data_IF_247208006999
#
_entry.id   IF_247208006999
#
_cell.length_a   1.000
_cell.length_b   1.000
_cell.length_c   1.000
_cell.angle_alpha   90.00
_cell.angle_beta   90.00
_cell.angle_gamma   90.00
#
_symmetry.space_group_name_H-M   'P 1'
#
loop_
_entity.id
_entity.type
_entity.pdbx_description
1 polymer ?
#
# COMPACT_ATOMS: atom_id res chain seq x y z
N UNK A 1 -25.97 -51.62 -3.81
CA UNK A 1 -25.53 -50.65 -2.56
C UNK A 1 -26.16 -49.13 -2.77
N UNK A 2 -27.08 -48.96 -2.27
CA UNK A 2 -27.98 -47.86 -1.59
C UNK A 2 -26.74 -46.64 -0.84
N UNK A 3 -26.22 -45.46 -1.99
CA UNK A 3 -25.50 -44.45 -1.07
C UNK A 3 -26.44 -44.13 -0.21
N UNK A 4 -26.45 -43.81 1.15
CA UNK A 4 -27.22 -43.46 1.60
C UNK A 4 -26.42 -41.51 2.19
N UNK A 5 -27.82 -40.85 1.41
CA UNK A 5 -27.44 -39.32 1.74
C UNK A 5 -27.48 -39.08 2.75
N UNK A 6 -26.30 -38.65 3.26
CA UNK A 6 -26.35 -38.34 4.48
C UNK A 6 -26.85 -36.45 4.64
N UNK A 7 -27.58 -36.27 4.64
CA UNK A 7 -28.05 -34.57 5.00
C UNK A 7 -27.33 -34.34 5.95
N UNK A 8 -26.34 -33.50 5.66
CA UNK A 8 -25.64 -32.64 7.18
C UNK A 8 -26.61 -31.79 7.54
N UNK A 9 -27.10 -32.08 9.13
CA UNK A 9 -28.22 -31.98 9.70
C UNK A 9 -27.72 -30.06 9.79
N UNK A 10 -28.44 -29.58 9.29
CA UNK A 10 -28.14 -27.71 9.45
C UNK A 10 -28.06 -26.88 10.89
N UNK A 11 -27.09 -26.76 11.09
CA UNK A 11 -26.71 -26.51 12.80
C UNK A 11 -27.21 -25.09 13.21
N UNK A 12 -27.74 -24.25 12.02
CA UNK A 12 -28.47 -23.03 11.65
C UNK A 12 -27.83 -21.71 12.28
N UNK A 13 -26.06 -21.55 11.92
CA UNK A 13 -25.22 -21.48 12.12
C UNK A 13 -24.80 -21.14 10.69
N UNK A 14 -24.50 -19.85 9.89
CA UNK A 14 -23.95 -20.08 8.85
C UNK A 14 -22.89 -19.99 9.03
N UNK A 15 -21.57 -19.87 9.61
CA UNK A 15 -20.30 -20.11 9.21
C UNK A 15 -20.00 -21.35 9.43
N UNK A 16 -20.73 -22.30 10.12
CA UNK A 16 -20.63 -23.50 10.10
C UNK A 16 -21.32 -24.28 8.50
N UNK A 17 -22.47 -24.13 8.31
CA UNK A 17 -23.61 -24.48 7.17
C UNK A 17 -23.06 -24.13 5.98
N UNK A 18 -22.48 -22.84 5.92
CA UNK A 18 -22.08 -22.37 4.86
C UNK A 18 -22.94 -21.97 3.50
N UNK A 19 -24.54 -21.84 3.82
CA UNK A 19 -25.13 -22.04 3.42
C UNK A 19 -25.23 -20.77 1.27
N UNK A 20 -23.92 -20.32 1.11
CA UNK A 20 -23.68 -19.52 0.29
C UNK A 20 -22.47 -20.48 -0.60
N UNK A 21 -22.28 -21.86 0.08
CA UNK A 21 -21.02 -22.88 -1.35
C UNK A 21 -22.23 -23.25 -2.17
N UNK A 22 -23.62 -23.60 -2.24
CA UNK A 22 -24.38 -24.17 -2.96
C UNK A 22 -24.68 -22.82 -4.25
N UNK A 23 -23.80 -21.65 -4.07
CA UNK A 23 -23.66 -20.98 -5.21
C UNK A 23 -22.66 -20.23 -6.12
N UNK A 24 -21.67 -21.66 -5.42
CA UNK A 24 -19.96 -21.92 -5.74
C UNK A 24 -19.99 -22.68 -6.97
N UNK A 25 -19.14 -22.39 -8.06
CA UNK A 25 -18.94 -23.43 -8.77
C UNK A 25 -18.17 -24.46 -8.28
N UNK A 26 -18.34 -25.79 -8.48
CA UNK A 26 -17.27 -27.13 -8.09
C UNK A 26 -16.41 -26.69 -7.33
N UNK A 27 -15.70 -26.19 -8.72
CA UNK A 27 -13.68 -26.28 -8.33
C UNK A 27 -13.64 -24.88 -7.41
N UNK A 28 -14.49 -23.78 -6.70
CA UNK A 28 -13.96 -23.22 -6.19
C UNK A 28 -14.87 -24.20 -4.30
N UNK A 29 -15.29 -25.06 -4.46
CA UNK A 29 -15.75 -26.06 -3.36
C UNK A 29 -15.09 -26.88 -2.57
N UNK A 30 -13.79 -26.94 -3.47
CA UNK A 30 -12.44 -28.00 -3.53
C UNK A 30 -11.37 -27.11 -2.39
N UNK A 31 -12.08 -25.44 -2.48
CA UNK A 31 -10.60 -24.77 -1.95
C UNK A 31 -10.05 -23.90 -3.00
N UNK A 32 -9.90 -22.47 -2.79
CA UNK A 32 -8.44 -22.00 -3.81
C UNK A 32 -7.26 -22.65 -3.21
N UNK A 33 -6.56 -23.08 -3.98
CA UNK A 33 -5.30 -22.57 -3.60
C UNK A 33 -4.64 -21.42 -3.79
N UNK A 34 -4.08 -20.94 -2.35
CA UNK A 34 -3.83 -19.86 -2.18
C UNK A 34 -1.85 -19.85 -2.25
N UNK A 35 -1.72 -19.25 -3.43
CA UNK A 35 0.04 -19.28 -3.42
C UNK A 35 0.56 -18.89 -2.51
N UNK A 36 1.84 -19.49 -1.82
CA UNK A 36 2.83 -19.01 -1.16
C UNK A 36 3.60 -17.76 -1.52
N UNK A 37 2.69 -16.55 -2.12
CA UNK A 37 3.47 -15.57 -2.78
C UNK A 37 3.38 -14.38 -2.12
N UNK A 38 3.82 -13.07 -2.25
CA UNK A 38 3.71 -12.10 -2.33
C UNK A 38 2.51 -11.74 -2.89
N UNK A 39 2.13 -10.51 -2.95
CA UNK A 39 1.22 -9.79 -3.67
C UNK A 39 1.95 -9.00 -5.29
N UNK A 40 2.99 -8.53 -4.94
CA UNK A 40 3.86 -8.13 -6.39
C UNK A 40 4.40 -9.62 -7.03
N UNK A 41 5.23 -10.64 -6.59
CA UNK A 41 5.24 -11.67 -7.25
C UNK A 41 4.52 -12.09 -7.83
N UNK A 42 3.22 -12.59 -7.47
CA UNK A 42 1.97 -12.94 -8.00
C UNK A 42 1.32 -12.17 -9.24
N UNK A 43 1.63 -10.63 -9.28
CA UNK A 43 1.32 -9.85 -10.33
C UNK A 43 2.15 -9.69 -11.37
N UNK A 44 3.51 -10.00 -11.27
CA UNK A 44 5.05 -9.75 -11.76
C UNK A 44 5.05 -10.96 -12.98
N UNK A 45 4.46 -12.18 -11.88
CA UNK A 45 4.46 -13.97 -13.09
C UNK A 45 3.09 -13.44 -14.06
N UNK A 46 2.21 -12.86 -13.75
CA UNK A 46 1.13 -12.70 -15.02
C UNK A 46 0.67 -11.96 -15.47
N UNK A 47 1.89 -11.01 -15.39
CA UNK A 47 1.94 -9.39 -16.01
C UNK A 47 1.79 -9.87 -17.44
N UNK A 48 0.92 -9.14 -18.30
CA UNK A 48 0.57 -9.65 -19.60
C UNK A 48 1.57 -8.79 -20.75
N UNK A 49 2.21 -8.32 -20.15
CA UNK A 49 3.31 -7.73 -20.86
C UNK A 49 3.80 -5.99 -20.47
N UNK A 50 4.88 -5.70 -20.88
CA UNK A 50 5.94 -4.40 -20.52
C UNK A 50 4.74 -3.03 -20.78
N UNK A 51 4.34 -3.37 -22.16
CA UNK A 51 3.74 -2.18 -22.94
C UNK A 51 2.27 -1.97 -22.93
N UNK A 52 1.90 -2.78 -22.06
CA UNK A 52 0.36 -3.00 -21.53
C UNK A 52 -0.07 -2.10 -20.68
N UNK A 53 -1.14 -1.43 -20.65
CA UNK A 53 -1.66 -0.36 -19.76
C UNK A 53 -2.29 -0.92 -18.57
N UNK A 54 -1.28 -1.23 -16.98
CA UNK A 54 -1.62 -1.48 -16.21
C UNK A 54 -2.92 -0.47 -15.35
N UNK A 55 -2.58 0.99 -15.52
CA UNK A 55 -3.50 1.78 -14.58
C UNK A 55 -4.25 2.98 -15.75
N UNK A 56 -5.28 3.44 -15.41
CA UNK A 56 -5.76 4.56 -16.05
C UNK A 56 -5.88 5.63 -15.13
N UNK A 57 -5.20 6.59 -15.16
CA UNK A 57 -5.91 8.09 -13.98
C UNK A 57 -5.81 8.97 -14.93
N UNK A 58 -6.82 9.55 -14.41
CA UNK A 58 -6.94 10.92 -15.34
C UNK A 58 -6.79 11.30 -16.63
N UNK A 59 -7.35 10.19 -17.23
CA UNK A 59 -6.98 10.44 -19.22
C UNK A 59 -5.40 9.92 -19.00
N UNK A 60 -4.47 9.97 -18.40
CA UNK A 60 -2.94 9.27 -18.48
C UNK A 60 -3.50 7.64 -18.52
N UNK A 61 -2.73 6.79 -19.37
CA UNK A 61 -2.14 5.64 -19.14
C UNK A 61 -1.01 5.11 -18.93
N UNK A 62 -1.01 3.87 -18.20
CA UNK A 62 0.60 4.04 -17.28
C UNK A 62 0.64 2.38 -17.24
N UNK A 63 1.54 2.26 -18.16
CA UNK A 63 2.01 0.93 -18.49
C UNK A 63 3.01 0.17 -17.55
N UNK A 64 2.67 -1.70 -17.76
CA UNK A 64 3.40 -2.56 -16.83
C UNK A 64 5.08 -1.61 -16.32
N UNK A 65 5.84 -1.74 -17.25
CA UNK A 65 6.93 -1.14 -17.40
C UNK A 65 7.39 0.01 -16.59
N UNK A 66 6.70 1.28 -16.78
CA UNK A 66 6.59 2.53 -16.11
C UNK A 66 5.85 1.68 -14.54
N UNK A 67 5.35 0.96 -13.97
CA UNK A 67 4.75 0.61 -12.92
C UNK A 67 5.85 -0.39 -12.34
N UNK A 68 6.31 -1.06 -12.74
CA UNK A 68 8.06 -1.90 -12.70
C UNK A 68 8.83 -1.27 -12.21
N UNK A 69 9.17 0.03 -13.01
CA UNK A 69 10.65 0.78 -13.05
C UNK A 69 9.82 1.67 -11.57
N UNK A 70 8.93 2.20 -11.36
CA UNK A 70 8.30 2.81 -9.93
C UNK A 70 8.62 2.66 -9.14
N UNK A 71 7.70 1.05 -8.30
CA UNK A 71 8.04 -0.04 -7.67
C UNK A 71 9.28 -0.12 -7.15
N UNK A 72 10.30 -0.55 -8.28
CA UNK A 72 12.29 -0.81 -7.88
C UNK A 72 12.35 0.77 -7.07
N UNK A 73 12.54 2.40 -7.76
CA UNK A 73 12.75 3.38 -7.48
C UNK A 73 12.01 3.49 -5.95
N UNK A 74 11.39 3.08 -6.04
CA UNK A 74 9.89 3.21 -4.19
C UNK A 74 10.55 2.11 -3.40
N UNK A 75 11.07 1.19 -3.95
CA UNK A 75 11.43 0.31 -3.13
C UNK A 75 12.89 0.34 -2.65
N UNK A 76 13.56 1.27 -3.27
CA UNK A 76 14.80 1.37 -2.62
C UNK A 76 14.83 3.21 -1.90
N UNK A 77 13.79 3.59 -1.86
CA UNK A 77 13.86 4.73 -1.54
C UNK A 77 13.19 4.37 -0.06
N UNK A 78 12.13 3.46 0.03
CA UNK A 78 11.64 2.87 1.47
C UNK A 78 12.91 2.51 2.15
N UNK A 79 13.69 1.80 1.65
CA UNK A 79 15.07 1.00 2.09
C UNK A 79 16.16 2.25 2.80
N UNK A 80 15.89 3.28 2.07
CA UNK A 80 17.01 4.59 2.03
C UNK A 80 16.20 5.29 3.15
N UNK A 81 15.20 5.03 3.45
CA UNK A 81 14.68 6.23 4.55
C UNK A 81 14.20 5.15 6.29
N UNK A 82 14.85 4.38 6.22
CA UNK A 82 14.82 2.90 7.16
C UNK A 82 13.93 1.96 7.39
N UNK A 83 12.89 1.84 6.03
CA UNK A 83 12.16 0.84 6.22
C UNK A 83 12.66 -0.80 5.76
N UNK A 84 12.05 -2.11 6.19
CA UNK A 84 12.98 -3.46 5.69
C UNK A 84 11.72 -3.81 5.76
N UNK A 85 12.57 -5.71 5.94
CA UNK A 85 11.25 -6.64 6.56
C UNK A 85 10.96 -7.02 7.77
N UNK A 86 9.48 -6.72 7.40
CA UNK A 86 8.80 -6.93 9.08
C UNK A 86 8.44 -5.51 9.41
N UNK A 87 8.76 -4.64 8.64
CA UNK A 87 8.23 -3.25 9.65
C UNK A 87 6.95 -3.30 8.80
N UNK A 88 5.78 -1.96 9.31
CA UNK A 88 4.80 -1.42 9.00
C UNK A 88 4.70 0.08 8.36
N UNK A 89 4.11 0.17 7.39
CA UNK A 89 4.70 1.44 6.91
C UNK A 89 3.25 2.51 6.72
N UNK A 90 3.23 3.00 7.83
CA UNK A 90 1.75 4.27 7.85
C UNK A 90 1.57 5.06 6.50
N UNK A 91 0.78 4.79 5.79
CA UNK A 91 0.35 4.99 4.17
C UNK A 91 -1.39 6.00 4.51
N UNK A 92 -1.14 7.10 4.59
CA UNK A 92 -2.53 8.53 4.70
C UNK A 92 -2.62 8.51 3.15
N UNK A 93 -2.64 7.86 1.98
CA UNK A 93 -2.81 8.34 0.59
C UNK A 93 -4.74 7.71 0.49
N UNK A 94 -5.15 8.73 -0.39
CA UNK A 94 -5.72 8.57 -1.27
C UNK A 94 -6.01 7.74 -2.40
N UNK A 95 -6.52 7.26 -3.06
CA UNK A 95 -6.47 6.42 -4.68
C UNK A 95 -5.57 7.25 -5.56
N UNK A 96 -4.51 7.17 -5.31
CA UNK A 96 -3.19 7.52 -6.75
C UNK A 96 -2.07 6.85 -7.01
N UNK A 97 -1.58 6.27 -7.89
CA UNK A 97 -0.45 5.80 -8.64
C UNK A 97 0.45 5.47 -8.00
N UNK A 98 0.62 6.48 -7.01
CA UNK A 98 1.84 6.32 -6.21
C UNK A 98 1.43 5.00 -4.96
N UNK A 99 -0.02 5.37 -4.57
CA UNK A 99 -0.05 4.29 -3.65
C UNK A 99 0.31 2.60 -3.83
N UNK A 100 -0.26 2.85 -5.49
CA UNK A 100 0.06 1.28 -5.89
C UNK A 100 1.56 0.81 -5.99
N UNK A 101 2.51 1.77 -6.64
CA UNK A 101 4.07 1.57 -6.53
C UNK A 101 4.36 1.65 -4.91
N UNK A 102 3.86 2.13 -3.86
CA UNK A 102 4.28 2.12 -2.46
C UNK A 102 3.88 0.89 -2.07
N UNK A 103 2.45 0.56 -2.09
CA UNK A 103 1.88 -1.31 -2.35
C UNK A 103 3.03 -2.16 -2.01
N UNK A 104 3.19 -1.88 -3.70
CA UNK A 104 3.89 -2.87 -4.12
C UNK A 104 5.48 -3.08 -3.64
N UNK A 105 5.70 -1.90 -3.62
CA UNK A 105 7.36 -1.76 -3.32
C UNK A 105 7.60 -2.14 -1.58
N UNK A 106 6.45 -1.64 -0.92
CA UNK A 106 6.59 -2.69 0.28
C UNK A 106 6.26 -3.99 0.55
N UNK A 107 5.42 -4.54 -0.13
CA UNK A 107 5.86 -5.97 -0.77
C UNK A 107 7.23 -6.62 -1.22
N UNK A 108 7.79 -6.13 -1.66
CA UNK A 108 9.13 -6.46 -2.64
C UNK A 108 10.02 -6.19 -1.56
N UNK A 109 10.12 -5.60 -0.61
CA UNK A 109 11.20 -5.62 0.45
C UNK A 109 10.53 -5.99 2.23
N UNK A 110 9.65 -7.03 2.10
CA UNK A 110 9.11 -7.62 2.95
C UNK A 110 8.63 -6.93 4.02
N UNK A 111 8.15 -5.73 3.75
CA UNK A 111 7.36 -4.86 4.90
C UNK A 111 5.71 -4.83 4.85
N UNK A 112 4.73 -4.57 5.21
CA UNK A 112 3.34 -4.35 5.60
C UNK A 112 3.61 -2.81 5.14
N UNK A 113 1.75 -2.47 4.50
CA UNK A 113 1.52 -0.88 4.68
C UNK A 113 0.44 -1.13 5.64
N UNK A 114 0.41 0.02 6.98
CA UNK A 114 -0.67 0.24 7.50
C UNK A 114 -1.20 1.55 6.53
N UNK A 115 -2.25 0.81 6.30
CA UNK A 115 -3.17 1.51 5.66
C UNK A 115 -4.79 1.85 6.30
N UNK A 116 -5.00 3.30 6.80
CA UNK A 116 -6.35 3.47 7.29
C UNK A 116 -7.17 4.86 6.69
N UNK A 117 -8.38 4.91 6.76
CA UNK A 117 -9.37 5.91 6.41
C UNK A 117 -10.14 6.30 8.24
N UNK A 118 -9.27 6.57 9.19
CA UNK A 118 -9.96 6.75 10.39
C UNK A 118 -8.99 8.36 10.82
N UNK A 119 -10.17 8.81 12.01
CA UNK A 119 -10.18 9.97 12.86
C UNK A 119 -8.51 9.61 12.91
N UNK A 120 -7.83 11.00 13.20
CA UNK A 120 -6.31 11.58 13.60
C UNK A 120 -5.90 10.85 14.65
N UNK A 121 -6.62 10.67 15.66
CA UNK A 121 -6.36 9.89 16.57
C UNK A 121 -6.23 8.67 17.12
N UNK A 122 -7.08 8.22 16.18
CA UNK A 122 -6.83 6.58 16.14
C UNK A 122 -5.60 6.07 14.96
N UNK A 123 -5.20 7.40 13.52
CA UNK A 123 -4.01 7.13 13.12
C UNK A 123 -2.99 7.18 14.11
N UNK A 124 -2.80 8.24 14.55
CA UNK A 124 -1.62 8.37 15.44
C UNK A 124 -1.65 7.27 16.63
N UNK A 125 -2.60 6.87 17.01
CA UNK A 125 -2.28 5.35 17.94
C UNK A 125 -1.65 4.31 17.10
N UNK A 126 -2.39 4.36 16.04
CA UNK A 126 -1.79 3.10 14.92
C UNK A 126 -0.34 3.17 14.61
N UNK A 127 0.06 4.60 14.30
CA UNK A 127 1.62 4.91 14.21
C UNK A 127 2.31 4.57 15.27
N UNK A 128 1.66 4.70 16.31
CA UNK A 128 2.63 4.62 17.45
C UNK A 128 2.90 3.32 17.92
N UNK A 129 1.77 1.96 17.33
CA UNK A 129 1.77 1.14 17.88
C UNK A 129 2.76 0.20 16.96
N UNK A 130 2.71 0.72 15.79
CA UNK A 130 3.69 -0.04 14.81
C UNK A 130 5.11 0.15 14.76
N UNK A 131 5.44 1.32 15.52
CA UNK A 131 6.72 1.54 16.04
C UNK A 131 7.94 2.73 14.51
N UNK A 132 6.91 3.01 13.79
CA UNK A 132 7.16 3.46 12.90
C UNK A 132 7.95 4.91 12.90
N UNK A 133 8.69 5.07 12.48
CA UNK A 133 9.52 6.68 12.53
C UNK A 133 9.17 7.64 11.14
N UNK A 134 8.62 7.19 10.57
CA UNK A 134 8.18 7.70 9.17
C UNK A 134 7.28 7.42 8.81
N UNK A 135 6.39 8.67 8.32
CA UNK A 135 4.63 8.22 7.73
C UNK A 135 4.83 8.84 6.30
N UNK A 136 3.87 8.16 5.59
CA UNK A 136 3.61 8.43 3.88
C UNK A 136 1.93 9.28 4.22
N UNK A 137 1.92 10.54 3.71
CA UNK A 137 0.60 10.75 3.54
C UNK A 137 0.46 11.98 2.62
N UNK A 138 -0.56 12.64 2.14
CA UNK A 138 -0.98 13.59 1.37
C UNK A 138 -0.59 14.80 1.98
N UNK A 139 0.19 15.76 0.94
CA UNK A 139 0.49 17.27 0.86
C UNK A 139 -0.72 18.07 1.82
N UNK A 140 -1.89 17.61 2.27
CA UNK A 140 -3.01 18.30 2.65
C UNK A 140 -3.01 18.07 4.32
N UNK A 141 -1.83 17.56 4.79
CA UNK A 141 -1.43 17.19 6.10
C UNK A 141 -1.15 17.99 6.86
N UNK A 142 -1.88 18.62 7.80
CA UNK A 142 -1.53 19.92 8.53
C UNK A 142 -0.41 20.31 8.79
N UNK A 143 0.24 21.30 9.06
CA UNK A 143 1.69 21.10 10.39
C UNK A 143 1.66 20.54 11.36
N UNK A 144 -0.02 21.42 12.11
CA UNK A 144 -0.37 20.84 13.64
C UNK A 144 -0.73 19.52 13.38
N UNK A 145 -1.55 18.82 12.52
CA UNK A 145 -1.55 16.97 12.91
C UNK A 145 0.06 16.36 12.22
N UNK A 146 0.80 17.11 11.71
CA UNK A 146 2.17 16.56 11.72
C UNK A 146 3.08 16.72 12.73
N UNK A 147 2.60 18.02 13.86
CA UNK A 147 3.66 17.87 14.82
C UNK A 147 3.08 17.27 16.37
N UNK A 148 1.35 16.73 15.80
CA UNK A 148 0.86 15.70 17.04
C UNK A 148 1.39 14.58 16.47
N UNK A 149 1.76 13.91 15.29
CA UNK A 149 2.22 12.98 14.99
C UNK A 149 3.41 12.77 15.78
N UNK A 150 4.38 13.48 15.74
CA UNK A 150 5.87 13.83 16.16
C UNK A 150 5.45 13.57 17.49
N UNK A 151 4.69 14.17 18.11
CA UNK A 151 5.29 14.69 19.55
C UNK A 151 3.93 13.58 20.03
N UNK A 152 3.37 12.57 19.46
CA UNK A 152 2.49 11.59 20.47
C UNK A 152 2.15 10.30 19.83
N UNK A 153 3.05 9.97 18.53
CA UNK A 153 3.62 8.84 17.88
C UNK A 153 5.18 9.24 17.87
N UNK A 154 5.94 9.45 18.02
CA UNK A 154 7.39 9.91 17.91
C UNK A 154 7.53 9.80 16.95
N UNK A 155 7.34 9.68 15.39
CA UNK A 155 8.25 9.84 14.37
C UNK A 155 9.22 10.87 14.60
N UNK A 156 9.89 11.05 13.51
CA UNK A 156 10.86 11.42 13.06
C UNK A 156 10.63 12.75 11.82
N UNK A 157 9.38 12.41 11.19
CA UNK A 157 9.26 13.03 9.62
C UNK A 157 8.32 12.51 8.83
N UNK A 158 7.76 12.90 7.92
CA UNK A 158 6.59 12.53 6.97
C UNK A 158 6.99 12.68 5.68
N UNK A 159 6.95 11.87 4.46
CA UNK A 159 6.86 11.86 3.37
C UNK A 159 5.73 12.48 2.55
N UNK A 160 5.23 13.96 1.88
CA UNK A 160 4.58 14.22 1.26
C UNK A 160 4.04 14.28 0.33
N UNK A 161 2.94 13.36 -0.11
CA UNK A 161 2.88 13.63 -1.44
C UNK A 161 1.41 14.34 -2.02
N UNK A 162 1.76 14.58 -3.21
CA UNK A 162 0.83 16.00 -4.07
C UNK A 162 -0.25 14.88 -4.89
N UNK A 163 -1.58 14.80 -4.55
CA UNK A 163 -2.02 13.74 -5.77
C UNK A 163 -2.52 14.84 -6.35
N UNK A 164 -2.71 15.84 -6.43
CA UNK A 164 -3.36 17.03 -7.83
C UNK A 164 -2.22 16.96 -8.61
N UNK A 165 -1.03 17.07 -8.23
CA UNK A 165 -0.01 17.39 -8.99
C UNK A 165 0.60 16.19 -9.73
N UNK A 166 0.78 14.90 -9.21
CA UNK A 166 0.23 13.86 -9.92
C UNK A 166 -0.80 13.60 -10.96
N UNK A 167 -2.38 14.21 -10.80
CA UNK A 167 -3.51 14.16 -11.71
C UNK A 167 -3.26 15.64 -12.65
N UNK A 168 -2.44 16.36 -12.20
CA UNK A 168 -2.07 17.37 -13.18
C UNK A 168 -1.12 16.99 -14.20
N UNK A 169 -0.15 16.56 -13.96
CA UNK A 169 1.09 16.78 -14.87
C UNK A 169 1.25 15.31 -15.65
N UNK A 170 0.84 15.42 -16.72
CA UNK A 170 1.07 14.36 -17.50
C UNK A 170 2.68 14.04 -17.78
N UNK A 171 3.12 13.15 -17.39
CA UNK A 171 4.22 12.95 -17.41
C UNK A 171 4.84 13.05 -16.13
N UNK A 172 5.05 13.05 -14.70
CA UNK A 172 6.01 12.98 -13.94
C UNK A 172 5.50 11.78 -12.84
N UNK A 173 5.58 10.28 -13.17
CA UNK A 173 6.02 9.56 -12.36
C UNK A 173 7.17 9.84 -11.38
N UNK A 174 8.37 10.85 -12.01
CA UNK A 174 9.56 10.45 -11.36
C UNK A 174 9.55 11.92 -10.51
N UNK A 175 8.90 12.69 -10.52
CA UNK A 175 8.65 13.85 -9.28
C UNK A 175 8.45 13.17 -7.64
N UNK A 176 7.30 12.55 -7.36
CA UNK A 176 7.39 11.79 -6.28
C UNK A 176 8.17 11.31 -5.89
N UNK A 177 8.88 10.40 -6.80
CA UNK A 177 9.99 9.59 -6.04
C UNK A 177 11.38 10.13 -6.30
N UNK A 178 11.74 10.88 -6.95
CA UNK A 178 12.81 11.45 -6.78
C UNK A 178 12.71 12.64 -5.73
N UNK A 179 11.85 12.68 -5.25
CA UNK A 179 11.27 14.02 -4.35
C UNK A 179 11.61 12.96 -3.23
N UNK A 180 11.54 11.57 -2.42
CA UNK A 180 11.57 10.30 -2.18
C UNK A 180 13.47 10.47 -1.55
N UNK A 181 13.85 10.15 -3.05
CA UNK A 181 15.32 10.31 -2.80
C UNK A 181 16.39 11.56 -2.35
N UNK A 182 15.90 12.56 -2.80
CA UNK A 182 16.13 13.96 -2.28
C UNK A 182 15.87 14.04 -0.98
N UNK A 183 14.86 13.30 -0.52
CA UNK A 183 14.28 13.37 1.52
C UNK A 183 15.40 12.88 2.41
N UNK A 184 15.87 11.36 1.06
CA UNK A 184 16.31 10.89 1.73
C UNK A 184 18.03 11.38 1.75
N UNK A 185 18.65 11.87 1.19
CA UNK A 185 20.00 12.63 1.23
C UNK A 185 20.35 13.92 1.98
N UNK A 186 18.95 14.84 2.15
CA UNK A 186 18.69 15.47 3.02
C UNK A 186 18.21 14.89 4.24
N UNK A 187 18.41 13.78 4.95
CA UNK A 187 17.35 13.09 5.93
C UNK A 187 18.00 13.93 7.48
N UNK A 188 19.23 13.99 7.46
CA UNK A 188 19.83 14.70 8.59
C UNK A 188 19.26 15.91 8.84
N UNK A 189 19.32 16.74 7.63
CA UNK A 189 18.27 18.14 7.74
C UNK A 189 17.05 18.51 7.42
N UNK A 190 16.39 17.28 7.36
CA UNK A 190 15.12 17.59 7.74
C UNK A 190 14.10 17.69 8.41
N UNK A 191 14.60 17.43 9.45
CA UNK A 191 13.90 18.36 10.64
C UNK A 191 13.94 19.63 11.01
N UNK A 192 14.35 20.28 9.99
CA UNK A 192 15.09 21.82 9.84
C UNK A 192 14.33 22.76 9.02
N UNK A 193 14.24 21.99 7.76
CA UNK A 193 13.19 22.38 6.93
C UNK A 193 11.88 22.86 7.01
N UNK A 194 11.47 24.14 6.61
CA UNK A 194 10.18 24.84 7.33
C UNK A 194 8.85 24.21 6.04
N UNK A 195 9.71 23.62 4.74
CA UNK A 195 8.74 23.55 3.42
C UNK A 195 9.44 22.32 3.01
N UNK A 196 8.68 21.79 3.16
CA UNK A 196 8.43 20.34 2.58
C UNK A 196 6.88 20.12 2.22
N UNK A 197 6.49 21.26 1.30
CA UNK A 197 5.49 21.60 0.62
C UNK A 197 4.98 20.60 -1.20
#
# INVERSE_FOLDING_TARGET
MKGENVMNKMTGKPSIDKPWMQYYPPQLIQGLAIPEQTVYEYLMERCPGDDVTAIHYYGRDIQWKEVKEQVDLTARALRAIGFGEGDQIPVFLRAVPEFIYLFLAAEKIGASVLCRDNTLEENIEAVKKSGAKMIIAHDFLSHEDLNRYRKEAGIRGAVLLSPIRSAMRTGLPDYCWNYLESLYTDYPAYGDRKSVV
#
